data_IF_432019217786
#
_entry.id   IF_432019217786
#
_cell.length_a   1.000
_cell.length_b   1.000
_cell.length_c   1.000
_cell.angle_alpha   90.00
_cell.angle_beta   90.00
_cell.angle_gamma   90.00
#
_symmetry.space_group_name_H-M   'P 1'
#
loop_
_entity.id
_entity.type
_entity.pdbx_description
1 polymer ?
#
# COMPACT_ATOMS: atom_id res chain seq x y z
N UNK A 1 17.61 -15.02 -25.55
CA UNK A 1 18.72 -15.97 -25.04
C UNK A 1 19.72 -15.68 -25.58
N UNK A 2 20.89 -15.40 -24.47
CA UNK A 2 22.36 -14.72 -24.73
C UNK A 2 23.33 -15.44 -24.26
N UNK A 3 23.96 -16.25 -25.30
CA UNK A 3 25.46 -16.91 -24.63
C UNK A 3 26.35 -16.33 -24.75
N UNK A 4 27.57 -16.03 -23.50
CA UNK A 4 28.97 -16.06 -23.65
C UNK A 4 29.68 -17.54 -23.34
N UNK A 5 30.73 -17.33 -23.76
CA UNK A 5 31.75 -18.71 -23.56
C UNK A 5 33.13 -18.14 -23.22
N UNK A 6 33.47 -18.61 -21.92
CA UNK A 6 35.29 -18.57 -21.79
C UNK A 6 36.07 -19.40 -21.42
N UNK A 7 36.95 -20.08 -22.36
CA UNK A 7 37.44 -21.46 -21.91
C UNK A 7 36.56 -22.35 -21.46
N UNK A 8 36.43 -23.10 -20.13
CA UNK A 8 35.57 -24.03 -19.99
C UNK A 8 34.09 -23.66 -19.61
N UNK A 9 34.08 -22.50 -19.96
CA UNK A 9 32.71 -21.62 -18.81
C UNK A 9 31.46 -21.48 -19.62
N UNK A 10 30.72 -21.15 -19.41
CA UNK A 10 29.38 -20.87 -20.57
C UNK A 10 28.01 -20.15 -19.47
N UNK A 11 28.23 -18.99 -19.25
CA UNK A 11 27.09 -18.21 -19.24
C UNK A 11 26.03 -17.88 -19.91
N UNK A 12 24.58 -18.74 -19.90
CA UNK A 12 23.65 -18.48 -20.56
C UNK A 12 22.83 -17.54 -19.62
N UNK A 13 21.91 -16.62 -20.29
CA UNK A 13 20.91 -15.51 -20.12
C UNK A 13 19.48 -15.81 -20.66
N UNK A 14 18.63 -16.42 -20.57
CA UNK A 14 17.37 -16.64 -20.96
C UNK A 14 16.29 -15.82 -19.85
N UNK A 15 15.19 -15.09 -20.07
CA UNK A 15 14.22 -14.66 -19.83
C UNK A 15 13.65 -16.18 -18.51
N UNK A 16 13.44 -15.53 -17.95
CA UNK A 16 12.53 -16.43 -16.63
C UNK A 16 11.10 -16.71 -17.64
N UNK A 17 10.81 -17.87 -17.70
CA UNK A 17 9.47 -18.33 -18.05
C UNK A 17 8.83 -18.27 -17.10
N UNK A 18 8.77 -18.40 -15.94
CA UNK A 18 8.27 -18.34 -14.74
C UNK A 18 8.35 -17.35 -13.92
N UNK A 19 6.99 -16.29 -14.29
CA UNK A 19 6.94 -15.18 -13.50
C UNK A 19 6.45 -15.36 -12.30
N UNK A 20 7.19 -15.94 -11.07
CA UNK A 20 6.83 -15.82 -9.91
C UNK A 20 7.00 -14.73 -9.13
N UNK A 21 5.54 -14.29 -8.66
CA UNK A 21 5.61 -12.73 -7.61
C UNK A 21 6.62 -13.37 -6.15
N UNK A 22 7.26 -12.88 -5.74
CA UNK A 22 7.86 -13.33 -4.36
C UNK A 22 6.92 -13.15 -3.10
N UNK A 23 5.91 -12.66 -3.23
CA UNK A 23 4.69 -12.04 -2.66
C UNK A 23 3.29 -13.50 -2.13
N UNK A 24 3.29 -13.61 -3.87
CA UNK A 24 2.63 -15.53 -3.95
C UNK A 24 3.45 -16.70 -3.62
N UNK A 25 4.68 -16.58 -3.21
CA UNK A 25 5.13 -18.09 -2.64
C UNK A 25 5.66 -17.45 -1.25
N UNK A 26 6.46 -16.47 -0.71
CA UNK A 26 6.68 -16.39 0.28
C UNK A 26 5.85 -15.30 1.04
N UNK A 27 6.20 -15.61 2.42
CA UNK A 27 5.10 -15.43 3.48
C UNK A 27 5.25 -13.85 3.77
N UNK A 28 4.23 -12.54 3.19
CA UNK A 28 4.89 -11.24 3.59
C UNK A 28 4.48 -10.59 4.47
N UNK A 29 4.91 -9.79 5.29
CA UNK A 29 4.88 -9.31 6.18
C UNK A 29 3.80 -8.38 6.48
N UNK A 30 3.62 -7.19 5.54
CA UNK A 30 2.61 -6.59 5.46
C UNK A 30 1.94 -6.64 3.94
N UNK A 31 0.68 -6.04 4.21
CA UNK A 31 -0.46 -6.00 2.94
C UNK A 31 -0.26 -4.89 2.11
N UNK A 32 -0.16 -5.37 0.68
CA UNK A 32 -0.14 -3.79 -0.22
C UNK A 32 -1.50 -3.89 -0.73
N UNK A 33 -1.96 -2.68 -0.72
CA UNK A 33 -3.39 -2.42 -1.02
C UNK A 33 -3.21 -1.51 -2.21
N UNK A 34 -3.18 -1.53 -3.36
CA UNK A 34 -3.03 -1.08 -5.04
C UNK A 34 -4.02 -0.77 -5.93
N UNK A 35 -4.29 0.33 -5.73
CA UNK A 35 -5.29 1.32 -6.97
C UNK A 35 -4.32 1.80 -8.37
N UNK A 36 -4.26 0.76 -9.12
CA UNK A 36 -3.64 1.56 -10.70
C UNK A 36 -4.49 0.62 -11.63
N UNK A 37 -4.71 1.62 -12.50
CA UNK A 37 -5.38 1.50 -13.75
C UNK A 37 -5.15 0.35 -15.28
N UNK A 38 -3.41 0.28 -15.04
CA UNK A 38 -2.71 -0.19 -15.96
C UNK A 38 -1.96 -1.32 -15.48
N UNK A 39 -1.85 -1.53 -13.94
CA UNK A 39 -0.69 -2.59 -13.71
C UNK A 39 -1.93 -3.15 -12.67
N UNK A 40 -1.41 -4.48 -12.29
CA UNK A 40 -2.25 -5.15 -11.65
C UNK A 40 -0.88 -5.26 -10.35
N UNK A 41 -0.85 -4.07 -9.38
CA UNK A 41 0.30 -4.11 -8.07
C UNK A 41 -0.08 -4.62 -6.80
N UNK A 42 0.37 -5.12 -6.11
CA UNK A 42 0.04 -5.43 -4.64
C UNK A 42 -0.25 -6.43 -4.53
N UNK A 43 -0.98 -6.90 -3.67
CA UNK A 43 -1.65 -7.97 -3.20
C UNK A 43 -3.28 -7.68 -3.46
N UNK A 44 -3.65 -9.18 -3.26
CA UNK A 44 -5.00 -9.25 -3.72
C UNK A 44 -6.06 -8.88 -2.35
N UNK A 45 -7.12 -7.96 -3.28
CA UNK A 45 -7.88 -7.05 -1.78
C UNK A 45 -9.53 -6.86 -2.89
N UNK A 46 -10.49 -6.82 -2.05
CA UNK A 46 -11.58 -6.94 -2.30
C UNK A 46 -12.10 -5.28 -2.36
N UNK A 47 -11.32 -4.02 -2.39
CA UNK A 47 -11.19 -2.57 -1.97
C UNK A 47 -11.80 -2.52 -3.29
N UNK A 48 -12.82 -1.20 -3.08
CA UNK A 48 -13.09 -1.17 -4.75
C UNK A 48 -12.25 -0.28 -5.23
N UNK A 49 -12.15 0.99 -4.60
CA UNK A 49 -11.21 2.12 -4.26
C UNK A 49 -10.81 2.54 -3.19
N UNK A 50 -10.01 3.70 -3.28
CA UNK A 50 -8.86 4.13 -2.42
C UNK A 50 -9.74 4.47 -1.06
N UNK A 51 -10.98 5.20 -1.11
CA UNK A 51 -11.76 5.70 0.01
C UNK A 51 -12.66 4.67 0.35
N UNK A 52 -13.26 3.55 -0.26
CA UNK A 52 -13.15 2.24 0.42
C UNK A 52 -12.49 1.42 1.00
N UNK A 53 -11.79 1.32 0.58
CA UNK A 53 -9.92 0.85 1.61
C UNK A 53 -9.59 1.65 2.71
N UNK A 54 -9.74 3.54 2.74
CA UNK A 54 -9.52 4.25 3.88
C UNK A 54 -10.69 4.27 5.22
N UNK A 55 -11.74 3.55 4.15
CA UNK A 55 -13.14 3.64 5.25
C UNK A 55 -13.18 2.26 5.93
N UNK A 56 -13.53 1.23 5.45
CA UNK A 56 -12.86 -0.13 6.22
C UNK A 56 -12.08 -0.11 7.10
N UNK A 57 -10.44 0.39 6.83
CA UNK A 57 -9.50 0.54 7.73
C UNK A 57 -10.00 1.34 8.90
N UNK A 58 -10.37 2.19 8.93
CA UNK A 58 -10.99 3.62 9.72
C UNK A 58 -12.20 2.71 10.71
N UNK A 59 -12.98 1.88 9.79
CA UNK A 59 -14.27 1.17 10.91
C UNK A 59 -13.27 0.17 11.38
N UNK A 60 -12.49 -0.45 10.92
CA UNK A 60 -11.45 -2.22 11.71
C UNK A 60 -10.81 -1.31 12.88
N UNK A 61 -10.44 0.27 12.82
CA UNK A 61 -10.20 0.84 13.72
C UNK A 61 -11.26 1.01 14.94
N UNK A 62 -12.05 1.61 14.65
CA UNK A 62 -12.91 2.03 15.63
C UNK A 62 -14.14 1.14 16.11
N UNK A 63 -14.53 0.43 15.36
CA UNK A 63 -15.49 -0.66 15.39
C UNK A 63 -16.10 -0.62 14.08
N UNK A 64 -16.46 -1.79 13.30
CA UNK A 64 -17.67 -2.12 12.48
C UNK A 64 -19.15 -2.44 13.20
N UNK A 65 -19.72 -1.45 13.59
CA UNK A 65 -20.79 -0.98 14.55
C UNK A 65 -21.07 0.40 14.12
N UNK A 66 -23.07 0.98 14.41
CA UNK A 66 -23.77 1.79 14.05
C UNK A 66 -23.27 3.11 15.10
N UNK A 67 -22.12 2.44 15.78
CA UNK A 67 -21.24 3.69 16.59
C UNK A 67 -20.20 3.97 15.94
N UNK A 68 -19.08 3.20 15.20
CA UNK A 68 -18.29 3.49 14.27
C UNK A 68 -18.75 4.26 13.12
N UNK A 69 -20.16 3.73 12.27
CA UNK A 69 -20.29 4.43 11.16
C UNK A 69 -20.84 6.12 12.03
N UNK A 70 -21.39 5.84 13.01
CA UNK A 70 -21.59 7.83 13.14
C UNK A 70 -20.61 8.71 13.14
N UNK A 71 -19.11 8.06 14.11
CA UNK A 71 -18.27 8.62 14.19
C UNK A 71 -17.44 8.95 13.00
N UNK A 72 -17.64 8.05 11.99
CA UNK A 72 -16.88 7.95 10.77
C UNK A 72 -17.43 9.36 9.70
N UNK A 73 -18.78 9.30 9.53
CA UNK A 73 -19.71 9.98 8.81
C UNK A 73 -19.73 11.45 9.41
N UNK A 74 -19.92 11.57 11.23
CA UNK A 74 -19.32 13.12 11.68
C UNK A 74 -18.14 13.42 11.68
N UNK A 75 -17.02 12.83 11.69
CA UNK A 75 -15.68 13.30 11.51
C UNK A 75 -15.59 14.17 9.72
N UNK A 76 -15.58 13.03 8.72
CA UNK A 76 -15.98 13.33 7.46
C UNK A 76 -16.90 14.85 7.22
N UNK A 77 -17.80 15.05 8.19
CA UNK A 77 -18.68 16.13 7.89
C UNK A 77 -18.04 17.16 8.18
N UNK A 78 -17.35 17.23 9.33
CA UNK A 78 -16.25 18.17 10.55
C UNK A 78 -15.44 18.74 9.47
N UNK A 79 -14.24 17.59 8.55
CA UNK A 79 -13.80 18.18 8.08
C UNK A 79 -13.72 18.57 6.45
N UNK A 80 -15.01 17.89 5.59
CA UNK A 80 -15.16 18.64 4.55
C UNK A 80 -16.21 20.01 4.78
N UNK A 81 -16.78 20.36 6.28
CA UNK A 81 -17.20 21.33 6.07
C UNK A 81 -16.60 22.31 6.15
N UNK A 82 -14.74 22.03 6.91
CA UNK A 82 -14.03 22.95 6.83
C UNK A 82 -12.90 23.41 5.60
N UNK A 83 -13.25 22.61 4.58
CA UNK A 83 -12.56 23.17 2.78
C UNK A 83 -13.78 22.68 2.08
N UNK A 84 -15.08 23.33 2.50
CA UNK A 84 -15.58 23.21 1.17
C UNK A 84 -15.65 24.19 -0.17
N UNK A 85 -14.30 24.66 -0.28
CA UNK A 85 -14.43 25.53 -1.28
C UNK A 85 -13.12 24.91 -2.16
N UNK A 86 -12.38 24.11 -1.72
CA UNK A 86 -11.25 23.42 -2.60
C UNK A 86 -11.39 22.15 -2.18
N UNK A 87 -11.95 21.28 -3.51
CA UNK A 87 -12.31 19.67 -3.51
C UNK A 87 -10.92 19.55 -3.16
N UNK A 88 -9.75 19.66 -4.06
CA UNK A 88 -8.50 18.78 -3.67
C UNK A 88 -7.41 18.61 -2.22
N UNK A 89 -8.56 19.97 -1.97
CA UNK A 89 -7.64 20.20 -0.46
C UNK A 89 -8.47 19.45 0.60
N UNK A 90 -9.91 19.14 0.69
CA UNK A 90 -10.92 18.77 1.02
C UNK A 90 -10.67 17.01 1.17
N UNK A 91 -10.33 16.87 0.03
CA UNK A 91 -10.13 15.22 -0.62
C UNK A 91 -8.97 14.37 0.76
N UNK A 92 -7.59 15.12 0.60
CA UNK A 92 -6.63 15.19 0.80
C UNK A 92 -6.36 15.38 2.73
N UNK A 93 -7.58 16.44 3.25
CA UNK A 93 -7.77 16.81 4.22
C UNK A 93 -8.38 15.40 5.26
N UNK A 94 -9.02 15.09 4.59
CA UNK A 94 -10.01 13.68 4.94
C UNK A 94 -9.04 11.93 4.88
N UNK A 95 -8.69 12.17 4.19
CA UNK A 95 -7.65 10.76 4.11
C UNK A 95 -6.71 10.65 5.08
N UNK A 96 -6.07 12.46 5.36
CA UNK A 96 -4.89 12.48 6.47
C UNK A 96 -5.48 11.77 7.70
N UNK A 97 -7.27 12.78 7.74
CA UNK A 97 -7.66 12.61 8.94
C UNK A 97 -8.23 10.85 9.51
N UNK A 98 -8.54 10.53 8.23
CA UNK A 98 -8.68 8.82 8.29
C UNK A 98 -7.30 8.26 8.83
N UNK A 99 -6.32 8.43 7.88
CA UNK A 99 -5.25 7.73 8.36
C UNK A 99 -4.42 7.64 9.72
N UNK A 100 -5.09 9.11 10.33
CA UNK A 100 -4.36 9.85 11.25
C UNK A 100 -5.25 8.74 12.79
N UNK A 101 -6.42 8.23 12.34
CA UNK A 101 -6.97 7.21 13.24
C UNK A 101 -6.36 5.85 12.78
N UNK A 102 -6.50 5.36 11.47
CA UNK A 102 -6.00 4.37 11.44
C UNK A 102 -4.71 4.14 12.04
N UNK A 103 -3.60 4.99 12.05
CA UNK A 103 -2.26 5.03 12.18
C UNK A 103 -2.96 4.45 14.23
N UNK A 104 -3.86 4.33 14.66
CA UNK A 104 -4.41 3.81 16.27
C UNK A 104 -3.84 2.34 16.22
N UNK A 105 -4.19 1.41 15.31
CA UNK A 105 -4.23 0.00 15.41
C UNK A 105 -3.02 -0.50 14.28
N UNK A 106 -3.32 0.38 12.84
CA UNK A 106 -2.45 0.26 11.82
C UNK A 106 -1.04 1.03 11.94
N UNK A 107 0.35 0.02 10.95
CA UNK A 107 1.06 1.10 10.21
C UNK A 107 0.86 0.77 8.74
N UNK A 108 0.76 1.74 8.35
CA UNK A 108 -0.03 2.52 7.24
C UNK A 108 0.89 3.36 6.15
N UNK A 109 1.98 2.85 4.97
CA UNK A 109 2.73 3.59 5.08
C UNK A 109 2.48 3.80 3.08
N UNK A 110 2.37 5.12 2.71
CA UNK A 110 1.68 5.33 1.01
C UNK A 110 2.84 4.70 -0.04
N UNK A 111 2.42 4.34 -0.90
CA UNK A 111 2.88 3.65 -1.85
C UNK A 111 3.20 4.11 -3.48
N UNK A 112 4.24 4.33 -3.77
CA UNK A 112 4.17 5.21 -4.95
C UNK A 112 4.94 4.61 -5.82
N UNK A 113 4.34 4.70 -7.26
CA UNK A 113 4.95 3.94 -8.49
C UNK A 113 6.09 5.39 -9.24
N UNK A 114 6.78 4.87 -9.85
CA UNK A 114 7.48 5.14 -11.33
C UNK A 114 7.14 4.16 -12.13
N UNK A 115 6.63 4.78 -13.54
CA UNK A 115 6.67 4.28 -14.55
C UNK A 115 7.60 4.59 -15.85
N UNK A 116 8.69 4.48 -15.91
CA UNK A 116 9.62 5.09 -16.96
C UNK A 116 11.06 4.03 -17.83
N UNK A 117 10.14 3.43 -18.32
CA UNK A 117 10.99 1.87 -19.40
C UNK A 117 10.99 0.81 -18.35
N UNK A 118 10.59 1.28 -16.89
CA UNK A 118 10.39 -0.18 -16.13
C UNK A 118 9.34 0.63 -14.49
N UNK A 119 8.83 -0.63 -14.37
CA UNK A 119 8.68 -0.14 -12.54
C UNK A 119 9.06 0.07 -11.46
N UNK A 120 8.97 0.94 -10.41
CA UNK A 120 9.64 0.80 -9.45
C UNK A 120 8.65 1.52 -8.22
N UNK A 121 8.71 0.69 -7.23
CA UNK A 121 7.98 0.94 -6.38
C UNK A 121 8.68 1.75 -4.85
N UNK A 122 7.96 2.71 -4.30
CA UNK A 122 8.92 3.38 -3.04
C UNK A 122 7.70 3.92 -2.27
N UNK A 123 8.15 3.56 -0.65
CA UNK A 123 7.19 4.36 0.41
C UNK A 123 7.62 6.13 0.51
N UNK A 124 8.11 6.19 -0.59
CA UNK A 124 8.41 8.26 -0.54
C UNK A 124 8.11 8.58 -2.16
N UNK A 125 7.56 9.75 -2.25
CA UNK A 125 7.66 10.31 -3.18
C UNK A 125 8.80 10.21 -3.95
N UNK A 126 8.69 9.73 -5.63
CA UNK A 126 9.95 10.06 -6.69
C UNK A 126 10.37 11.45 -6.72
N UNK A 127 9.52 12.12 -6.79
CA UNK A 127 9.53 13.62 -7.05
C UNK A 127 9.09 14.29 -8.29
N UNK A 128 8.38 13.23 -9.75
CA UNK A 128 8.56 13.22 -10.65
C UNK A 128 6.82 13.56 -11.23
N UNK A 129 6.37 14.67 -11.53
CA UNK A 129 5.43 14.91 -11.79
C UNK A 129 4.61 14.25 -12.88
N UNK A 130 5.75 13.66 -14.13
CA UNK A 130 5.01 13.08 -14.69
C UNK A 130 5.08 11.73 -14.61
N UNK A 131 5.97 10.99 -14.28
CA UNK A 131 6.13 9.37 -14.45
C UNK A 131 5.77 9.11 -13.06
N UNK A 132 5.32 9.63 -11.98
CA UNK A 132 5.13 9.02 -10.91
C UNK A 132 4.08 9.77 -9.92
N UNK A 133 2.87 8.25 -9.24
CA UNK A 133 2.51 8.74 -8.51
C UNK A 133 1.99 7.78 -7.23
N UNK A 134 1.34 8.36 -6.45
CA UNK A 134 0.66 7.04 -5.42
C UNK A 134 -0.65 6.29 -5.74
N UNK A 135 -0.08 5.14 -5.67
CA UNK A 135 -0.93 3.82 -6.10
C UNK A 135 -1.55 3.47 -5.18
N UNK A 136 -1.05 3.87 -3.87
CA UNK A 136 -2.32 2.89 -2.89
C UNK A 136 -0.94 2.69 -1.72
N UNK A 137 -1.69 1.86 -0.70
CA UNK A 137 -0.89 1.83 0.73
C UNK A 137 -0.17 0.28 1.15
N UNK A 138 1.03 0.22 2.05
CA UNK A 138 1.29 -0.92 2.68
C UNK A 138 1.17 -0.97 3.82
N UNK A 139 0.43 -1.75 4.38
CA UNK A 139 0.15 -1.75 5.88
C UNK A 139 0.29 -3.25 6.55
N UNK A 140 0.30 -2.46 8.08
CA UNK A 140 0.35 -3.92 8.81
C UNK A 140 -0.34 -3.76 10.17
N UNK A 141 -0.75 -4.53 10.44
CA UNK A 141 -1.44 -4.55 11.92
C UNK A 141 0.05 -4.38 13.35
N UNK A 142 -0.68 -3.15 14.02
CA UNK A 142 0.56 -2.62 14.94
C UNK A 142 0.48 -4.49 16.08
N UNK A 143 0.01 -5.15 15.93
CA UNK A 143 -0.23 -6.22 17.23
C UNK A 143 0.85 -7.34 16.27
N UNK A 144 0.20 -7.54 14.88
CA UNK A 144 1.26 -8.80 13.73
C UNK A 144 2.62 -8.20 13.87
N UNK A 145 2.94 -6.40 14.13
CA UNK A 145 4.16 -5.90 13.98
C UNK A 145 5.24 -6.48 15.03
N UNK A 146 4.30 -6.59 16.27
CA UNK A 146 5.23 -6.50 17.37
C UNK A 146 4.98 -8.03 17.51
N UNK A 147 4.69 -9.21 17.13
CA UNK A 147 4.99 -10.78 17.31
C UNK A 147 5.83 -11.19 16.14
N UNK A 148 5.84 -10.48 15.36
CA UNK A 148 6.82 -10.54 13.94
C UNK A 148 8.37 -10.35 14.76
N UNK A 149 8.75 -9.39 15.40
CA UNK A 149 9.65 -8.95 16.14
C UNK A 149 10.36 -9.92 17.01
N UNK A 150 9.20 -10.09 18.27
CA UNK A 150 9.09 -11.20 18.78
C UNK A 150 9.66 -12.44 18.50
N UNK A 151 9.60 -13.10 17.80
CA UNK A 151 9.54 -14.20 16.97
C UNK A 151 10.97 -14.01 16.29
N UNK A 152 11.39 -13.58 15.78
CA UNK A 152 12.49 -12.89 14.99
C UNK A 152 13.91 -13.19 16.37
N UNK A 153 13.59 -12.44 17.55
CA UNK A 153 14.43 -12.55 18.41
C UNK A 153 14.83 -14.03 19.04
N UNK A 154 14.01 -14.63 19.44
CA UNK A 154 13.70 -16.21 19.79
C UNK A 154 14.90 -17.20 18.88
N UNK A 155 14.70 -16.95 17.69
CA UNK A 155 15.67 -17.38 16.59
C UNK A 155 17.30 -16.87 16.55
N UNK A 156 17.72 -16.82 17.48
CA UNK A 156 18.71 -16.40 17.68
C UNK A 156 19.77 -17.69 18.58
#
# INVERSE_FOLDING_TARGET
MLMAVEGPYALMVQPDDILISPREVDEHFGTMACFHSRYALGDSHNYMDKDDFLREMYLDTVGHDETGLKRYEHMVNIVSSRFRHRPKTEERAVDDAMLKVISEKYITLPLYLMDHSGLAIQTTSFNDPWDSGQVGWIYVSKEDALDGVVNKEGAK
#
